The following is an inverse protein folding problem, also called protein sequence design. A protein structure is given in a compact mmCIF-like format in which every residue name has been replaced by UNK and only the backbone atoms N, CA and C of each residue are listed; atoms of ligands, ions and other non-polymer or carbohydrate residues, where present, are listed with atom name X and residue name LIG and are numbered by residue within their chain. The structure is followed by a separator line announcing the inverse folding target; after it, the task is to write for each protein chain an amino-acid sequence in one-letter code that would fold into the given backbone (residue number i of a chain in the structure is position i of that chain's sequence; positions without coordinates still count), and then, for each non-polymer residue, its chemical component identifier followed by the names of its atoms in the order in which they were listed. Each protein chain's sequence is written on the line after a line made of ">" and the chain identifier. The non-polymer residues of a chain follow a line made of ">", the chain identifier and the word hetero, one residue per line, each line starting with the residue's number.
data_IF_285751780071
#
_entry.id   IF_285751780071
#
_cell.length_a   1.000
_cell.length_b   1.000
_cell.length_c   1.000
_cell.angle_alpha   90.00
_cell.angle_beta   90.00
_cell.angle_gamma   90.00
#
_symmetry.space_group_name_H-M   'P 1'
#
loop_
_entity.id
_entity.type
_entity.pdbx_description
1 polymer ?
#
# COMPACT_ATOMS: atom_id res chain seq x y z
N UNK A 1 -14.07 -54.70 -7.56
CA UNK A 1 -15.40 -54.69 -8.54
C UNK A 1 -16.54 -55.45 -8.61
N UNK A 2 -17.58 -55.42 -9.05
CA UNK A 2 -18.99 -56.00 -9.32
C UNK A 2 -19.80 -55.54 -10.23
N UNK A 3 -20.67 -56.19 -10.69
CA UNK A 3 -21.66 -55.67 -11.66
C UNK A 3 -22.75 -56.17 -11.77
N UNK A 4 -23.88 -55.77 -11.79
CA UNK A 4 -25.04 -55.70 -12.28
C UNK A 4 -25.58 -55.39 -14.03
N UNK A 5 -27.03 -56.23 -14.37
CA UNK A 5 -27.54 -56.39 -15.65
C UNK A 5 -28.50 -55.39 -15.45
N UNK A 6 -28.18 -54.54 -16.82
CA UNK A 6 -29.26 -53.73 -16.74
C UNK A 6 -30.57 -54.22 -17.71
N UNK A 7 -31.93 -53.56 -17.36
CA UNK A 7 -33.17 -54.15 -18.05
C UNK A 7 -33.16 -53.97 -19.54
N UNK A 8 -32.31 -52.95 -20.29
CA UNK A 8 -31.41 -52.61 -21.10
C UNK A 8 -30.71 -53.81 -22.18
N UNK A 9 -30.25 -54.97 -21.42
CA UNK A 9 -29.00 -55.40 -21.42
C UNK A 9 -27.92 -55.12 -21.72
N UNK A 10 -27.66 -53.72 -21.27
CA UNK A 10 -26.60 -53.22 -21.01
C UNK A 10 -25.72 -53.86 -19.47
N UNK A 11 -24.64 -53.90 -19.39
CA UNK A 11 -23.79 -54.14 -17.88
C UNK A 11 -23.11 -52.52 -17.11
N UNK A 12 -23.77 -53.10 -16.17
CA UNK A 12 -23.13 -51.58 -15.73
C UNK A 12 -22.19 -52.06 -14.26
N UNK A 13 -20.96 -51.67 -14.17
CA UNK A 13 -20.05 -52.37 -13.52
C UNK A 13 -19.36 -51.14 -12.21
N UNK A 14 -19.01 -51.68 -10.96
CA UNK A 14 -19.11 -50.27 -10.02
C UNK A 14 -17.80 -50.59 -9.34
N UNK A 15 -17.17 -50.02 -8.80
CA UNK A 15 -16.37 -50.34 -8.02
C UNK A 15 -16.58 -49.33 -6.63
N UNK A 16 -15.90 -49.52 -5.57
CA UNK A 16 -16.23 -48.95 -4.48
C UNK A 16 -14.86 -48.18 -4.36
N UNK A 17 -14.73 -46.71 -3.47
CA UNK A 17 -13.70 -45.60 -2.91
C UNK A 17 -13.92 -44.93 -1.46
N UNK A 18 -13.03 -44.98 -0.73
CA UNK A 18 -13.05 -44.11 0.48
C UNK A 18 -13.06 -42.12 -0.06
N UNK A 19 -13.97 -42.20 0.24
CA UNK A 19 -13.95 -40.13 -0.18
C UNK A 19 -13.23 -39.64 1.24
N UNK A 20 -12.05 -39.34 0.31
CA UNK A 20 -11.31 -38.31 0.81
C UNK A 20 -11.79 -37.48 2.14
N UNK A 21 -12.60 -36.83 2.08
CA UNK A 21 -13.58 -35.67 3.11
C UNK A 21 -14.32 -36.66 3.69
N UNK A 22 -15.04 -37.07 3.70
CA UNK A 22 -16.14 -37.57 4.54
C UNK A 22 -15.67 -39.16 5.02
N UNK A 23 -15.00 -39.72 4.69
CA UNK A 23 -13.78 -40.77 4.80
C UNK A 23 -15.10 -42.01 4.53
N UNK A 24 -16.06 -41.77 4.22
CA UNK A 24 -17.36 -43.13 4.02
C UNK A 24 -17.38 -43.57 3.10
N UNK A 25 -17.39 -44.94 2.51
CA UNK A 25 -17.23 -45.64 1.14
C UNK A 25 -18.68 -45.24 0.44
N UNK A 26 -18.18 -44.23 -0.52
CA UNK A 26 -18.45 -44.38 -2.07
C UNK A 26 -18.65 -45.49 -3.08
N UNK A 27 -19.46 -45.56 -4.39
CA UNK A 27 -19.24 -45.91 -4.72
C UNK A 27 -19.28 -45.09 -6.42
N UNK A 28 -18.59 -45.78 -7.66
CA UNK A 28 -18.37 -44.90 -9.13
C UNK A 28 -18.77 -46.03 -9.90
N UNK A 29 -19.37 -45.96 -11.15
CA UNK A 29 -19.87 -46.53 -12.10
C UNK A 29 -19.23 -46.46 -13.39
N UNK A 30 -19.29 -47.42 -14.36
CA UNK A 30 -19.28 -46.97 -15.59
C UNK A 30 -20.36 -48.55 -16.52
N UNK A 31 -20.93 -48.07 -17.77
CA UNK A 31 -21.81 -49.36 -18.04
C UNK A 31 -21.27 -49.26 -20.03
N UNK A 32 -21.48 -50.92 -19.83
CA UNK A 32 -20.65 -50.89 -20.60
C UNK A 32 -21.71 -51.94 -22.19
N UNK A 33 -21.41 -52.19 -23.15
CA UNK A 33 -22.74 -52.71 -24.11
C UNK A 33 -22.74 -54.56 -23.89
N UNK A 34 -21.02 -54.47 -23.80
CA UNK A 34 -20.68 -56.18 -24.04
C UNK A 34 -20.42 -56.93 -23.10
N UNK A 35 -20.44 -58.11 -21.76
CA UNK A 35 -19.80 -58.64 -21.11
C UNK A 35 -18.69 -59.65 -21.35
N UNK A 36 -18.06 -59.22 -22.31
CA UNK A 36 -16.48 -59.83 -22.57
C UNK A 36 -15.56 -59.52 -21.71
N UNK A 37 -14.49 -60.58 -21.72
CA UNK A 37 -13.27 -60.24 -20.31
C UNK A 37 -12.86 -59.30 -20.88
N UNK A 38 -12.13 -58.56 -22.48
CA UNK A 38 -12.33 -57.04 -22.66
C UNK A 38 -13.09 -55.64 -22.25
N UNK A 39 -14.36 -56.17 -22.22
CA UNK A 39 -14.98 -55.08 -21.94
C UNK A 39 -15.12 -54.56 -20.51
N UNK A 40 -14.70 -55.89 -19.36
CA UNK A 40 -14.69 -56.04 -18.08
C UNK A 40 -13.42 -55.25 -17.50
N UNK A 41 -12.29 -55.47 -18.57
CA UNK A 41 -10.96 -54.63 -17.84
C UNK A 41 -10.57 -53.39 -18.91
N UNK A 42 -11.81 -52.82 -19.48
CA UNK A 42 -11.58 -51.42 -20.19
C UNK A 42 -12.56 -50.47 -18.96
N UNK A 43 -13.71 -51.79 -18.42
CA UNK A 43 -14.57 -50.99 -17.63
C UNK A 43 -13.82 -50.92 -16.28
N UNK A 44 -12.58 -51.55 -15.84
CA UNK A 44 -11.80 -51.51 -14.79
C UNK A 44 -10.78 -50.20 -15.14
N UNK A 45 -10.17 -50.19 -16.18
CA UNK A 45 -9.55 -49.12 -16.10
C UNK A 45 -10.06 -47.52 -15.95
N UNK A 46 -11.79 -47.59 -16.44
CA UNK A 46 -12.49 -46.34 -16.72
C UNK A 46 -13.52 -46.01 -15.13
N UNK A 47 -13.14 -46.77 -13.88
CA UNK A 47 -13.66 -47.06 -13.15
C UNK A 47 -12.38 -46.94 -12.43
N UNK A 48 -11.07 -46.97 -12.70
CA UNK A 48 -9.90 -46.57 -11.59
C UNK A 48 -9.47 -45.33 -11.90
N UNK A 49 -9.42 -44.46 -13.35
CA UNK A 49 -9.48 -43.35 -14.00
C UNK A 49 -10.75 -42.68 -13.39
N UNK A 50 -11.92 -42.74 -13.02
CA UNK A 50 -13.12 -41.84 -12.29
C UNK A 50 -12.63 -41.83 -10.71
N UNK A 51 -11.90 -43.49 -10.03
CA UNK A 51 -11.77 -42.79 -8.60
C UNK A 51 -10.56 -42.20 -8.35
N UNK A 52 -9.70 -42.03 -9.47
CA UNK A 52 -8.24 -40.82 -9.56
C UNK A 52 -8.64 -39.96 -9.28
N UNK A 53 -9.71 -39.56 -10.54
CA UNK A 53 -10.49 -38.06 -10.56
C UNK A 53 -10.74 -37.79 -9.13
N UNK A 54 -11.49 -38.44 -8.95
CA UNK A 54 -12.12 -37.88 -7.43
C UNK A 54 -11.39 -38.09 -5.72
N UNK A 55 -10.38 -38.70 -6.17
CA UNK A 55 -9.43 -38.93 -4.90
C UNK A 55 -8.49 -37.65 -5.76
N UNK A 56 -7.71 -36.92 -6.47
CA UNK A 56 -6.97 -36.06 -6.91
C UNK A 56 -7.16 -35.08 -6.69
N UNK A 57 -8.87 -34.69 -6.14
CA UNK A 57 -8.85 -33.72 -5.54
C UNK A 57 -7.97 -33.72 -3.90
N UNK A 58 -7.62 -34.28 -3.53
CA UNK A 58 -6.74 -34.48 -2.66
C UNK A 58 -5.17 -34.55 -3.09
N UNK A 59 -4.73 -35.31 -4.24
CA UNK A 59 -3.13 -35.13 -4.59
C UNK A 59 -3.16 -33.66 -5.04
N UNK A 60 -2.66 -32.65 -4.60
CA UNK A 60 -1.80 -31.52 -4.91
C UNK A 60 -1.53 -31.78 -6.59
N UNK A 61 -2.41 -31.65 -7.54
CA UNK A 61 -1.59 -31.44 -8.89
C UNK A 61 -0.90 -30.98 -9.15
N UNK A 62 0.40 -30.89 -9.88
CA UNK A 62 1.37 -29.92 -10.10
C UNK A 62 0.80 -28.27 -10.48
N UNK A 63 0.41 -27.54 -9.30
CA UNK A 63 0.07 -26.38 -9.54
C UNK A 63 1.77 -25.41 -9.99
N UNK A 64 1.24 -24.79 -11.03
CA UNK A 64 2.41 -23.66 -11.36
C UNK A 64 2.28 -22.37 -10.21
N UNK A 65 3.31 -21.91 -10.82
CA UNK A 65 3.31 -20.08 -9.85
C UNK A 65 2.60 -19.25 -10.79
N UNK A 66 1.95 -19.66 -11.49
CA UNK A 66 0.88 -18.06 -12.15
C UNK A 66 -0.06 -18.52 -12.13
N UNK A 67 -0.59 -20.11 -11.76
CA UNK A 67 -2.04 -20.66 -10.94
C UNK A 67 -2.37 -20.09 -9.85
N UNK A 68 -1.01 -20.19 -9.17
CA UNK A 68 -1.56 -20.56 -7.57
C UNK A 68 -1.11 -18.81 -6.96
N UNK A 69 -0.76 -18.31 -8.35
CA UNK A 69 -0.82 -16.38 -8.25
C UNK A 69 -1.90 -16.15 -8.35
N UNK A 70 -2.83 -16.70 -9.58
CA UNK A 70 -4.36 -16.13 -10.11
C UNK A 70 -4.99 -16.28 -8.68
N UNK A 71 -5.07 -17.37 -8.58
CA UNK A 71 -5.93 -17.79 -6.90
C UNK A 71 -6.30 -16.90 -5.80
N UNK A 72 -4.80 -16.44 -5.81
CA UNK A 72 -3.92 -15.81 -4.75
C UNK A 72 -4.71 -14.23 -5.24
N UNK A 73 -4.26 -13.73 -5.37
CA UNK A 73 -4.84 -12.43 -6.52
C UNK A 73 -6.12 -11.99 -6.33
N UNK A 74 -6.74 -13.41 -6.89
CA UNK A 74 -8.22 -13.13 -7.02
C UNK A 74 -8.96 -13.25 -5.58
N UNK A 75 -8.44 -13.73 -4.69
CA UNK A 75 -9.06 -13.60 -3.22
C UNK A 75 -8.38 -12.15 -2.60
N UNK A 76 -6.94 -12.34 -2.76
CA UNK A 76 -6.58 -10.66 -1.92
C UNK A 76 -7.09 -9.07 -2.62
N UNK A 77 -7.41 -9.99 -4.06
CA UNK A 77 -7.80 -8.18 -4.81
C UNK A 77 -9.41 -7.58 -3.95
N UNK A 78 -10.23 -8.26 -3.74
CA UNK A 78 -10.89 -8.19 -3.10
C UNK A 78 -11.13 -7.78 -1.71
N UNK A 79 -10.08 -7.69 -0.63
CA UNK A 79 -9.59 -6.78 1.03
C UNK A 79 -8.83 -5.64 0.47
N UNK A 80 -8.40 -5.63 -0.57
CA UNK A 80 -7.14 -4.55 -0.54
C UNK A 80 -8.17 -2.92 -1.58
N UNK A 81 -7.79 -1.86 -1.27
CA UNK A 81 -7.97 -0.53 -1.78
C UNK A 81 -7.33 -0.89 -3.79
N UNK A 82 -8.06 -0.07 -4.25
CA UNK A 82 -7.65 -0.26 -6.09
C UNK A 82 -6.45 0.11 -5.84
N UNK A 83 -6.06 1.46 -5.02
CA UNK A 83 -4.63 1.67 -5.30
C UNK A 83 -3.41 0.92 -4.43
N UNK A 84 -3.70 0.34 -3.86
CA UNK A 84 -2.94 -0.85 -3.02
C UNK A 84 -2.78 -1.71 -4.23
N UNK A 85 -3.70 -1.71 -5.20
CA UNK A 85 -3.59 -3.16 -6.26
C UNK A 85 -2.72 -2.64 -7.23
N UNK A 86 -2.59 -1.04 -7.75
CA UNK A 86 -1.74 -0.63 -8.91
C UNK A 86 -0.65 -0.32 -8.19
N UNK A 87 -0.55 -0.21 -6.95
CA UNK A 87 1.24 -0.13 -6.23
C UNK A 87 2.09 -1.28 -6.56
N UNK A 88 1.04 -2.55 -6.16
CA UNK A 88 1.65 -4.11 -6.25
C UNK A 88 2.08 -4.66 -7.44
N UNK A 89 1.58 -3.95 -8.73
CA UNK A 89 1.93 -3.84 -9.84
C UNK A 89 3.52 -4.38 -9.94
N UNK A 90 3.76 -3.39 -9.57
CA UNK A 90 5.08 -2.91 -10.57
C UNK A 90 6.04 -4.06 -9.57
N UNK A 91 5.45 -4.62 -8.33
CA UNK A 91 6.23 -5.87 -7.61
C UNK A 91 5.94 -7.06 -8.40
N UNK A 92 4.13 -7.05 -8.48
CA UNK A 92 3.91 -8.41 -8.79
C UNK A 92 5.09 -8.78 -10.73
N UNK A 93 4.91 -7.35 -11.40
CA UNK A 93 6.25 -7.61 -12.55
C UNK A 93 7.40 -7.95 -12.37
N UNK A 94 8.05 -7.14 -11.01
CA UNK A 94 9.44 -7.89 -10.95
C UNK A 94 9.57 -9.04 -9.91
N UNK A 95 8.71 -9.31 -9.71
CA UNK A 95 8.81 -10.82 -8.82
C UNK A 95 8.33 -11.90 -10.27
N UNK A 96 7.92 -11.98 -11.17
CA UNK A 96 7.75 -12.97 -12.35
C UNK A 96 8.81 -12.85 -13.72
N UNK A 97 9.70 -11.25 -13.19
CA UNK A 97 11.47 -11.40 -13.70
C UNK A 97 11.78 -12.24 -13.23
N UNK A 98 11.74 -13.44 -12.60
CA UNK A 98 12.63 -14.14 -11.52
C UNK A 98 12.06 -15.33 -11.21
N UNK A 99 10.93 -15.20 -11.37
CA UNK A 99 10.33 -17.20 -11.00
C UNK A 99 9.35 -16.78 -12.40
N UNK A 100 9.72 -17.91 -13.32
CA UNK A 100 8.77 -18.38 -14.35
C UNK A 100 7.70 -18.55 -14.55
N UNK A 101 6.73 -17.66 -15.00
CA UNK A 101 5.31 -18.27 -14.61
C UNK A 101 4.68 -19.98 -14.73
N UNK A 102 5.45 -20.65 -15.59
CA UNK A 102 5.07 -22.16 -15.59
C UNK A 102 6.01 -22.78 -14.14
N UNK A 103 6.62 -22.27 -13.44
CA UNK A 103 7.46 -23.34 -12.69
C UNK A 103 6.40 -23.98 -11.64
N UNK A 104 6.75 -24.71 -11.39
CA UNK A 104 5.80 -25.53 -10.09
C UNK A 104 6.13 -25.34 -8.94
N UNK A 105 5.04 -24.98 -8.01
CA UNK A 105 5.31 -24.29 -6.84
C UNK A 105 6.02 -25.42 -5.99
N UNK A 106 5.98 -27.04 -5.83
CA UNK A 106 6.28 -27.46 -4.73
C UNK A 106 7.63 -27.46 -5.16
N UNK A 107 8.49 -27.18 -6.73
CA UNK A 107 10.30 -26.97 -6.48
C UNK A 107 10.69 -25.77 -6.54
N UNK A 108 9.98 -24.65 -5.73
CA UNK A 108 10.20 -23.24 -5.39
C UNK A 108 10.89 -23.71 -3.74
N UNK A 109 12.06 -24.22 -3.89
CA UNK A 109 12.30 -24.52 -2.99
C UNK A 109 12.98 -23.03 -2.40
N UNK A 110 13.91 -23.37 -0.63
CA UNK A 110 14.31 -22.29 -0.05
C UNK A 110 15.68 -21.37 -1.12
N UNK A 111 16.17 -22.47 -1.94
CA UNK A 111 17.79 -22.18 -2.46
C UNK A 111 16.80 -21.10 -3.95
N UNK A 112 16.25 -21.13 -4.44
CA UNK A 112 15.85 -20.60 -5.73
C UNK A 112 15.16 -19.72 -5.38
N UNK A 113 14.38 -19.38 -4.07
CA UNK A 113 13.64 -18.11 -3.37
C UNK A 113 14.62 -17.28 -2.85
N UNK A 114 15.86 -17.63 -2.24
CA UNK A 114 16.99 -16.95 -1.86
C UNK A 114 17.67 -16.49 -2.98
N UNK A 115 17.90 -17.06 -4.37
CA UNK A 115 18.95 -16.77 -5.01
C UNK A 115 17.38 -15.78 -5.87
N UNK A 116 16.10 -15.76 -6.45
CA UNK A 116 15.66 -15.07 -6.96
C UNK A 116 15.23 -13.32 -6.01
N UNK A 117 15.37 -13.36 -4.72
CA UNK A 117 15.28 -12.31 -4.00
C UNK A 117 17.08 -11.42 -4.30
N UNK A 118 17.64 -12.34 -4.06
CA UNK A 118 19.52 -11.59 -4.04
C UNK A 118 19.60 -10.91 -5.61
N UNK A 119 18.77 -11.52 -6.50
CA UNK A 119 18.76 -10.69 -8.18
C UNK A 119 17.91 -9.50 -7.75
N UNK A 120 16.84 -9.66 -7.23
CA UNK A 120 16.25 -8.70 -7.33
C UNK A 120 16.73 -7.46 -5.87
N UNK A 121 17.81 -7.55 -5.03
CA UNK A 121 18.57 -6.75 -4.30
C UNK A 121 19.42 -6.22 -5.23
N UNK A 122 20.26 -7.11 -6.44
CA UNK A 122 20.79 -6.55 -7.82
C UNK A 122 20.47 -5.53 -8.66
N UNK A 123 19.40 -5.73 -8.80
CA UNK A 123 19.22 -5.36 -10.33
C UNK A 123 17.89 -4.27 -9.68
N UNK A 124 17.21 -4.27 -8.44
CA UNK A 124 16.08 -3.04 -7.82
C UNK A 124 16.33 -3.25 -6.49
N UNK A 125 17.21 -3.04 -5.62
CA UNK A 125 17.99 -2.44 -4.38
C UNK A 125 16.56 -3.36 -3.26
N UNK A 126 17.23 -3.34 -1.94
CA UNK A 126 16.81 -3.91 -0.80
C UNK A 126 15.41 -3.75 -0.46
N UNK A 127 14.71 -2.51 -0.71
CA UNK A 127 13.72 -1.62 -0.34
C UNK A 127 12.32 -2.43 -1.47
N UNK A 128 12.95 -2.87 -2.96
CA UNK A 128 12.07 -3.39 -3.73
C UNK A 128 12.12 -5.18 -3.16
N UNK A 129 12.77 -5.45 -3.38
CA UNK A 129 13.14 -7.34 -2.48
C UNK A 129 12.75 -7.38 -1.41
N UNK A 130 12.35 -6.27 -0.41
CA UNK A 130 11.45 -7.02 0.69
C UNK A 130 9.65 -6.83 0.30
N UNK A 131 9.49 -5.79 -0.42
CA UNK A 131 8.20 -5.72 -1.11
C UNK A 131 8.39 -7.01 -1.89
N UNK A 132 8.98 -7.51 -2.48
CA UNK A 132 8.33 -8.45 -3.26
C UNK A 132 8.76 -9.78 -2.35
N UNK A 133 9.27 -9.84 -1.19
CA UNK A 133 9.39 -10.97 -0.64
C UNK A 133 8.25 -11.03 0.07
N UNK A 134 8.19 -9.84 0.64
CA UNK A 134 6.51 -9.91 1.33
C UNK A 134 5.23 -10.24 0.80
N UNK A 135 5.41 -10.07 -0.69
CA UNK A 135 4.48 -10.48 -1.53
C UNK A 135 4.45 -12.23 -2.29
N UNK A 136 5.13 -12.52 -2.24
CA UNK A 136 5.79 -13.71 -1.81
C UNK A 136 5.15 -14.65 -0.98
N UNK A 137 5.74 -14.06 0.26
CA UNK A 137 4.82 -14.73 1.37
C UNK A 137 3.55 -14.72 1.93
N UNK A 138 3.40 -14.01 1.46
CA UNK A 138 1.41 -13.73 1.22
C UNK A 138 0.68 -14.53 0.18
N UNK A 139 1.24 -15.21 -0.86
CA UNK A 139 1.49 -15.99 -1.89
C UNK A 139 1.65 -17.57 -1.69
N UNK A 140 2.66 -17.88 -0.72
CA UNK A 140 2.75 -19.25 -0.16
C UNK A 140 2.09 -19.20 1.03
N UNK A 141 1.97 -18.09 1.97
CA UNK A 141 1.05 -18.83 2.61
C UNK A 141 -0.41 -18.88 1.98
N UNK A 142 -0.96 -18.19 1.75
CA UNK A 142 -2.15 -19.01 0.87
C UNK A 142 -2.09 -20.28 0.27
N UNK A 143 -1.21 -20.61 -0.51
CA UNK A 143 -0.88 -21.89 -0.99
C UNK A 143 -0.87 -23.03 0.47
N UNK A 144 -0.20 -22.86 1.36
CA UNK A 144 -0.24 -23.66 2.63
C UNK A 144 -1.74 -23.88 3.14
N UNK A 145 -2.71 -22.13 3.42
CA UNK A 145 -4.20 -22.28 3.85
C UNK A 145 -4.80 -23.18 3.11
N UNK A 146 -4.43 -23.33 1.75
CA UNK A 146 -5.33 -23.96 1.05
C UNK A 146 -4.67 -25.70 0.47
N UNK A 147 -4.07 -26.18 1.11
CA UNK A 147 -3.12 -27.12 1.05
C UNK A 147 -2.67 -27.81 0.07
N UNK A 148 -1.66 -26.35 -0.86
CA UNK A 148 -1.26 -26.60 -2.05
C UNK A 148 0.29 -27.42 -2.06
N UNK A 149 1.05 -26.26 -0.77
CA UNK A 149 1.97 -26.87 -0.57
C UNK A 149 1.81 -27.45 1.36
N UNK A 150 3.47 -27.57 2.00
CA UNK A 150 3.28 -27.75 3.53
C UNK A 150 3.63 -26.92 4.31
N UNK A 151 4.98 -26.50 3.58
CA UNK A 151 5.47 -25.16 4.55
C UNK A 151 5.49 -23.99 3.16
N UNK A 152 6.11 -22.67 4.26
CA UNK A 152 5.81 -21.74 3.30
C UNK A 152 7.57 -21.29 3.04
N UNK A 153 8.23 -21.49 2.00
CA UNK A 153 9.49 -21.69 2.26
C UNK A 153 10.15 -20.36 2.04
N UNK A 154 9.04 -19.16 1.65
CA UNK A 154 9.81 -17.56 1.90
C UNK A 154 10.00 -17.22 3.28
N UNK A 155 9.31 -18.43 4.66
CA UNK A 155 9.78 -17.40 5.60
C UNK A 155 11.27 -17.55 5.86
N UNK A 156 11.88 -18.38 5.38
CA UNK A 156 13.20 -18.84 5.67
C UNK A 156 14.65 -18.20 4.79
N UNK A 157 13.46 -17.64 4.08
CA UNK A 157 14.59 -16.29 3.09
C UNK A 157 14.89 -15.29 4.08
N UNK A 158 16.29 -14.81 3.72
CA UNK A 158 16.91 -13.28 4.35
C UNK A 158 16.78 -12.52 3.37
N UNK A 159 17.02 -11.43 4.14
CA UNK A 159 17.33 -10.10 3.40
C UNK A 159 18.42 -9.28 4.03
N UNK A 160 19.25 -9.34 3.62
CA UNK A 160 20.59 -9.02 4.66
C UNK A 160 20.25 -7.69 4.85
N UNK A 161 20.41 -7.00 5.97
CA UNK A 161 20.50 -5.45 6.11
C UNK A 161 21.60 -4.69 6.17
N UNK A 162 22.09 -3.86 4.91
CA UNK A 162 23.20 -2.93 4.66
C UNK A 162 23.09 -2.20 6.26
N UNK A 163 24.64 -2.14 6.70
CA UNK A 163 24.65 -1.41 7.70
C UNK A 163 24.64 0.30 7.07
N UNK A 164 24.01 0.99 8.12
CA UNK A 164 24.02 1.90 7.44
C UNK A 164 25.13 2.87 7.95
N UNK A 165 25.18 4.21 6.75
CA UNK A 165 26.28 5.21 7.02
C UNK A 165 25.84 6.32 8.01
N UNK A 166 26.86 6.43 8.76
CA UNK A 166 26.56 8.18 9.72
C UNK A 166 25.96 8.94 8.68
N UNK A 167 26.44 9.19 7.44
CA UNK A 167 25.92 10.00 6.89
C UNK A 167 24.60 9.66 6.19
N UNK A 168 24.23 8.58 6.34
CA UNK A 168 22.53 7.85 5.55
C UNK A 168 22.07 8.67 7.02
N UNK A 169 22.57 8.24 8.22
CA UNK A 169 21.46 8.54 9.46
C UNK A 169 21.23 10.05 9.66
N UNK A 170 22.59 10.84 9.33
CA UNK A 170 22.88 12.34 9.46
C UNK A 170 21.44 13.09 7.80
N UNK A 171 21.29 12.39 6.62
CA UNK A 171 20.14 12.74 5.92
C UNK A 171 19.23 12.46 5.95
N UNK A 172 18.85 11.54 7.27
CA UNK A 172 17.42 10.76 7.72
C UNK A 172 17.08 12.12 8.88
N UNK A 173 18.17 12.36 9.34
CA UNK A 173 17.83 13.38 10.79
C UNK A 173 17.29 14.63 9.91
N UNK A 174 18.37 15.03 9.05
CA UNK A 174 17.94 16.32 8.37
C UNK A 174 17.04 16.45 7.45
N UNK A 175 15.93 15.26 7.68
CA UNK A 175 14.84 15.23 6.65
C UNK A 175 13.91 15.72 6.56
N UNK A 176 14.11 17.40 7.20
CA UNK A 176 12.88 18.52 7.20
C UNK A 176 13.47 20.00 6.79
N UNK A 177 12.26 20.78 6.64
CA UNK A 177 12.86 22.69 6.07
C UNK A 177 12.61 23.25 7.48
N UNK A 178 14.01 23.96 7.39
CA UNK A 178 13.78 25.15 8.13
C UNK A 178 12.68 26.17 7.80
N UNK A 179 12.39 27.48 8.50
CA UNK A 179 11.17 27.95 8.27
C UNK A 179 11.50 29.21 6.81
N UNK A 180 13.28 29.40 7.16
CA UNK A 180 13.71 30.35 6.11
C UNK A 180 13.66 29.49 4.64
N UNK A 181 13.90 27.88 4.49
CA UNK A 181 13.86 27.59 3.05
C UNK A 181 12.12 27.20 3.05
N UNK A 182 11.28 27.27 3.88
CA UNK A 182 10.18 27.08 3.43
C UNK A 182 9.58 28.80 2.87
N UNK A 183 10.04 29.78 3.84
CA UNK A 183 9.43 31.21 3.24
C UNK A 183 10.52 31.50 1.42
N UNK A 184 11.68 30.76 1.36
CA UNK A 184 12.57 31.17 0.33
C UNK A 184 11.53 30.12 -0.92
N UNK A 185 11.64 28.83 -0.33
CA UNK A 185 10.15 28.07 -1.49
C UNK A 185 8.82 28.85 -1.87
N UNK A 186 8.17 29.14 -0.78
CA UNK A 186 6.99 30.09 -0.97
C UNK A 186 7.65 31.63 -1.93
N UNK A 187 8.37 32.45 -1.74
CA UNK A 187 8.49 33.33 -2.57
C UNK A 187 9.29 32.98 -3.85
N UNK A 188 10.00 32.06 -3.87
CA UNK A 188 9.90 31.53 -5.90
C UNK A 188 8.83 31.41 -6.53
N UNK A 189 8.00 30.73 -5.75
CA UNK A 189 6.27 30.10 -6.26
C UNK A 189 5.25 31.11 -6.34
N UNK A 190 5.55 32.17 -5.62
CA UNK A 190 4.60 33.42 -5.75
C UNK A 190 5.10 34.12 -6.60
N UNK A 191 6.03 34.18 -7.07
CA UNK A 191 6.44 34.93 -8.42
C UNK A 191 5.95 34.77 -9.26
N UNK A 192 5.49 33.60 -10.07
CA UNK A 192 4.43 33.77 -11.16
C UNK A 192 3.71 33.15 -10.64
N UNK A 193 1.93 33.81 -11.29
CA UNK A 193 0.40 33.93 -10.76
C UNK A 193 0.20 32.35 -10.69
N UNK A 194 0.82 31.32 -12.13
CA UNK A 194 0.05 29.91 -12.24
C UNK A 194 0.82 29.16 -10.86
N UNK A 195 1.64 29.37 -10.28
CA UNK A 195 2.41 28.70 -9.32
C UNK A 195 2.57 29.26 -7.96
N UNK A 196 1.20 30.22 -7.93
CA UNK A 196 0.97 30.49 -6.54
C UNK A 196 -0.36 29.58 -5.40
N UNK A 197 -0.78 28.83 -6.62
CA UNK A 197 -1.87 27.47 -5.98
C UNK A 197 -0.85 26.90 -4.87
N UNK A 198 0.77 26.73 -5.56
CA UNK A 198 1.73 25.85 -5.21
C UNK A 198 2.09 26.40 -4.07
N UNK A 199 2.85 27.21 -3.57
CA UNK A 199 3.06 28.31 -2.52
C UNK A 199 1.90 27.88 -1.76
N UNK A 200 0.17 28.24 -1.70
CA UNK A 200 -0.36 27.93 -1.07
C UNK A 200 -0.40 26.63 -0.28
N UNK A 201 -0.79 25.67 -1.07
CA UNK A 201 -0.22 24.18 -0.96
C UNK A 201 0.77 23.95 -0.26
N UNK A 202 2.10 24.39 -0.15
CA UNK A 202 3.46 24.10 0.51
C UNK A 202 2.97 24.95 1.92
N UNK A 203 2.32 26.33 2.20
CA UNK A 203 1.70 27.38 3.51
C UNK A 203 0.97 26.21 4.07
N UNK A 204 -0.60 25.33 3.56
CA UNK A 204 -1.24 24.76 4.21
C UNK A 204 -0.89 23.67 4.65
N UNK A 205 0.38 22.53 3.98
CA UNK A 205 1.08 21.80 4.22
C UNK A 205 2.03 21.55 5.85
N UNK A 206 2.69 22.48 5.38
CA UNK A 206 3.31 22.84 6.55
C UNK A 206 3.26 23.75 7.89
N UNK A 207 2.19 24.33 7.47
CA UNK A 207 0.74 24.87 9.26
C UNK A 207 0.42 23.61 9.35
N UNK A 208 -0.17 22.83 8.47
CA UNK A 208 -1.23 21.89 9.30
C UNK A 208 -0.57 20.41 9.50
N UNK A 209 0.27 20.47 8.76
CA UNK A 209 0.76 18.71 8.64
C UNK A 209 0.24 17.78 8.29
N UNK A 210 -0.61 18.21 7.27
CA UNK A 210 -1.77 17.55 6.74
C UNK A 210 -0.79 16.30 5.90
N UNK A 211 -1.53 14.66 4.84
CA UNK A 211 -0.84 14.43 4.20
C UNK A 211 -1.29 14.95 3.03
N UNK A 212 -0.21 15.01 1.81
CA UNK A 212 -0.78 15.61 0.67
C UNK A 212 -2.48 14.68 -0.14
N UNK A 213 -2.45 13.31 0.28
CA UNK A 213 -3.63 13.21 -0.18
C UNK A 213 -4.88 14.07 0.50
N UNK A 214 -4.84 14.32 2.08
CA UNK A 214 -5.38 14.93 2.92
C UNK A 214 -6.30 16.45 2.15
N UNK A 215 -4.82 16.80 1.96
CA UNK A 215 -5.28 18.82 1.56
C UNK A 215 -5.94 18.64 -0.23
N UNK A 216 -5.48 17.44 -0.81
CA UNK A 216 -6.25 17.33 -2.21
C UNK A 216 -7.65 16.66 -1.95
N UNK A 217 -8.29 16.48 -1.03
CA UNK A 217 -9.41 15.76 -0.36
C UNK A 217 -10.21 16.74 -0.26
N UNK A 218 -9.48 18.44 0.34
CA UNK A 218 -10.17 19.11 0.73
C UNK A 218 -11.44 19.49 -0.27
N UNK A 219 -12.84 19.89 0.16
CA UNK A 219 -13.70 20.44 0.10
C UNK A 219 -14.21 22.14 0.66
N UNK A 220 -14.93 22.37 0.03
CA UNK A 220 -15.49 23.74 0.58
C UNK A 220 -16.41 23.29 1.90
N UNK A 221 -17.27 22.43 1.90
CA UNK A 221 -17.83 22.67 3.19
C UNK A 221 -17.05 21.19 4.37
N UNK A 222 -15.66 21.20 4.05
CA UNK A 222 -14.58 21.02 5.33
C UNK A 222 -14.28 22.16 6.06
N UNK A 223 -14.22 23.32 5.67
CA UNK A 223 -13.30 24.71 6.30
C UNK A 223 -14.46 25.61 6.68
N UNK A 224 -14.58 25.64 8.22
CA UNK A 224 -15.18 26.21 8.89
C UNK A 224 -14.94 28.15 9.55
N UNK A 225 -14.67 28.92 8.64
CA UNK A 225 -13.83 30.20 8.20
C UNK A 225 -14.04 31.42 9.78
N UNK A 226 -15.43 30.87 10.89
CA UNK A 226 -15.75 31.52 11.94
C UNK A 226 -14.70 31.00 12.59
N UNK A 227 -14.66 29.85 13.13
CA UNK A 227 -13.76 29.04 14.16
C UNK A 227 -12.15 29.25 13.60
N UNK A 228 -12.24 29.15 12.16
CA UNK A 228 -10.59 28.90 11.75
C UNK A 228 -10.17 27.27 12.28
N UNK A 229 -11.38 26.65 11.63
CA UNK A 229 -11.00 25.12 11.64
C UNK A 229 -10.98 24.22 10.03
N UNK A 230 -10.19 22.98 10.26
CA UNK A 230 -10.48 22.46 8.97
C UNK A 230 -10.87 21.17 9.68
N UNK A 231 -11.75 20.32 8.94
CA UNK A 231 -12.27 18.90 8.88
C UNK A 231 -11.59 17.99 8.34
N UNK A 232 -10.14 17.14 8.51
CA UNK A 232 -9.96 16.42 7.58
C UNK A 232 -10.60 15.00 7.61
N UNK A 233 -11.67 14.79 6.55
CA UNK A 233 -12.48 13.48 6.09
C UNK A 233 -12.30 12.34 5.16
N UNK A 234 -11.10 12.79 4.95
CA UNK A 234 -10.74 11.54 3.94
C UNK A 234 -9.14 12.25 3.13
N UNK A 235 -9.16 11.35 2.34
CA UNK A 235 -7.72 11.20 0.77
C UNK A 235 -8.24 11.00 -0.26
N UNK A 236 -7.98 11.60 -1.19
CA UNK A 236 -7.70 11.48 -2.64
C UNK A 236 -6.80 10.52 -3.32
N UNK A 237 -7.94 9.60 -3.57
CA UNK A 237 -7.24 8.43 -4.67
C UNK A 237 -7.28 8.87 -6.07
N UNK A 238 -6.11 9.18 -6.17
CA UNK A 238 -5.63 9.72 -7.51
C UNK A 238 -6.11 8.81 -8.78
N UNK A 239 -5.74 7.09 -8.24
CA UNK A 239 -6.01 6.16 -8.98
C UNK A 239 -7.66 5.97 -9.80
N UNK A 240 -8.47 6.40 -8.93
CA UNK A 240 -9.82 6.14 -9.05
C UNK A 240 -10.86 8.02 -9.09
N UNK A 241 -9.94 8.57 -9.10
CA UNK A 241 -10.03 10.03 -8.39
C UNK A 241 -11.62 10.40 -7.75
N UNK A 242 -11.11 10.13 -6.98
CA UNK A 242 -12.17 9.79 -6.22
C UNK A 242 -11.71 10.04 -4.56
N UNK A 243 -12.48 11.23 -4.00
CA UNK A 243 -12.20 10.69 -2.65
C UNK A 243 -12.63 9.57 -1.47
N UNK A 244 -11.92 9.02 -0.52
CA UNK A 244 -11.89 8.27 0.12
C UNK A 244 -11.84 8.00 1.67
N UNK A 245 -13.03 7.59 2.44
CA UNK A 245 -12.23 7.61 3.36
C UNK A 245 -10.81 6.90 3.97
N UNK A 246 -10.17 7.68 4.99
CA UNK A 246 -9.11 6.96 5.79
C UNK A 246 -8.62 6.11 5.71
N UNK A 247 -7.66 5.05 6.26
CA UNK A 247 -7.48 3.91 6.40
C UNK A 247 -7.95 3.69 7.88
N UNK A 248 -7.81 4.66 8.62
CA UNK A 248 -7.72 4.40 10.03
C UNK A 248 -8.63 5.80 10.65
N UNK A 249 -9.81 5.50 11.82
CA UNK A 249 -10.64 6.49 12.47
C UNK A 249 -9.66 7.40 13.02
N UNK A 250 -8.71 6.97 13.52
CA UNK A 250 -7.86 8.41 14.05
C UNK A 250 -7.39 9.35 13.04
N UNK A 251 -7.45 8.88 11.70
CA UNK A 251 -7.12 9.92 10.60
C UNK A 251 -8.29 11.00 10.20
N UNK A 252 -9.52 10.58 10.99
CA UNK A 252 -10.74 11.55 11.15
C UNK A 252 -10.38 12.37 11.77
N UNK A 253 -10.16 14.00 11.65
CA UNK A 253 -10.11 15.16 12.68
C UNK A 253 -9.97 16.16 12.46
N UNK A 254 -10.41 17.14 13.61
CA UNK A 254 -10.56 18.63 13.09
C UNK A 254 -9.36 19.13 13.82
N UNK A 255 -9.06 20.18 13.13
CA UNK A 255 -7.64 20.84 13.70
C UNK A 255 -8.06 22.51 13.30
N UNK A 256 -7.71 22.77 14.66
CA UNK A 256 -7.89 24.45 14.59
C UNK A 256 -6.18 25.30 14.06
N UNK A 257 -6.39 26.03 12.82
CA UNK A 257 -5.08 26.45 12.00
C UNK A 257 -5.35 28.17 12.19
N UNK A 258 -4.10 28.33 12.00
CA UNK A 258 -3.99 29.91 11.40
C UNK A 258 -4.84 30.37 10.93
N UNK A 259 -4.83 31.92 10.87
CA UNK A 259 -5.22 32.59 9.50
C UNK A 259 -4.85 32.88 8.59
N UNK A 260 -3.09 32.52 8.79
CA UNK A 260 -2.76 32.56 7.42
C UNK A 260 -2.90 31.12 6.65
N UNK A 261 -3.18 29.88 7.18
CA UNK A 261 -3.74 28.94 6.49
C UNK A 261 -5.07 29.41 5.72
N UNK A 262 -6.48 29.86 6.23
CA UNK A 262 -7.49 30.26 5.99
C UNK A 262 -7.17 31.46 4.76
N UNK A 263 -6.79 32.32 4.80
CA UNK A 263 -6.23 33.38 3.64
C UNK A 263 -5.66 32.79 2.86
N UNK A 264 -4.91 31.45 2.88
CA UNK A 264 -4.32 30.81 1.81
C UNK A 264 -5.16 29.88 1.40
N UNK A 265 -6.20 29.52 1.43
CA UNK A 265 -7.57 28.62 1.64
C UNK A 265 -7.83 29.55 0.22
N UNK A 266 -8.78 30.79 1.06
CA UNK A 266 -9.63 31.45 0.64
C UNK A 266 -8.97 32.08 -0.80
N UNK A 267 -7.73 32.60 -1.06
CA UNK A 267 -6.83 33.01 -2.24
C UNK A 267 -7.08 32.20 -3.54
N UNK A 268 -7.15 30.66 -2.97
CA UNK A 268 -7.41 29.54 -3.61
C UNK A 268 -8.82 29.54 -4.05
N UNK A 269 -10.07 29.37 -3.68
CA UNK A 269 -11.32 29.85 -3.26
C UNK A 269 -11.75 30.64 -4.20
N UNK A 270 -11.19 32.39 -4.15
CA UNK A 270 -10.94 33.32 -5.41
C UNK A 270 -10.60 32.78 -6.66
N UNK A 271 -9.94 32.48 -6.81
CA UNK A 271 -8.98 31.60 -7.81
C UNK A 271 -9.99 30.70 -8.89
N UNK A 272 -11.05 29.81 -8.24
CA UNK A 272 -11.70 28.99 -8.63
C UNK A 272 -12.38 29.38 -8.97
N UNK A 273 -13.59 30.59 -7.78
CA UNK A 273 -14.60 31.65 -8.42
C UNK A 273 -14.68 32.49 -9.44
N UNK A 274 -13.61 32.52 -10.35
CA UNK A 274 -13.19 32.99 -11.48
C UNK A 274 -13.36 32.10 -12.57
N UNK A 275 -13.13 30.77 -12.25
CA UNK A 275 -13.55 29.80 -13.34
C UNK A 275 -14.77 29.26 -13.41
N UNK A 276 -15.04 28.72 -12.40
CA UNK A 276 -16.23 28.26 -11.74
C UNK A 276 -17.64 28.43 -11.29
N UNK A 277 -18.32 29.23 -11.77
CA UNK A 277 -19.64 29.37 -10.81
C UNK A 277 -20.71 28.43 -11.57
N UNK A 278 -21.95 28.47 -10.53
CA UNK A 278 -21.44 28.70 -9.03
C UNK A 278 -20.33 27.35 -8.23
N UNK A 279 -19.53 27.67 -7.33
CA UNK A 279 -18.84 26.89 -6.61
C UNK A 279 -19.93 25.86 -5.86
N UNK A 280 -19.66 24.42 -5.86
CA UNK A 280 -20.59 23.65 -4.81
C UNK A 280 -19.64 23.76 -3.50
N UNK A 281 -20.19 23.44 -2.13
CA UNK A 281 -19.84 22.82 -1.31
C UNK A 281 -18.94 21.60 -1.31
N UNK A 282 -19.17 21.01 -2.10
CA UNK A 282 -18.49 19.38 -3.00
C UNK A 282 -17.21 19.68 -3.64
N UNK A 283 -17.08 21.37 -4.33
CA UNK A 283 -16.36 21.36 -5.03
C UNK A 283 -14.26 21.10 -3.91
N UNK A 284 -13.80 20.57 -5.16
CA UNK A 284 -12.08 20.39 -4.25
C UNK A 284 -11.60 21.96 -3.99
N UNK A 285 -10.86 22.05 -2.93
CA UNK A 285 -10.20 23.45 -2.83
C UNK A 285 -8.98 23.84 -4.12
N UNK A 286 -8.31 22.45 -3.88
CA UNK A 286 -6.73 22.22 -4.17
C UNK A 286 -6.95 21.56 -5.38
N UNK A 287 -6.94 21.88 -6.66
CA UNK A 287 -7.57 21.37 -7.96
C UNK A 287 -6.98 22.26 -9.53
N UNK A 288 -7.07 21.24 -10.33
CA UNK A 288 -6.48 22.22 -11.58
C UNK A 288 -7.90 22.44 -12.37
N UNK A 289 -7.18 23.76 -12.28
CA UNK A 289 -8.21 24.86 -12.31
C UNK A 289 -9.15 25.00 -14.18
N UNK A 290 -8.76 24.05 -14.60
CA UNK A 290 -9.57 23.37 -15.64
C UNK A 290 -10.36 22.28 -15.90
N UNK A 291 -10.48 21.47 -14.77
CA UNK A 291 -11.31 19.83 -14.99
C UNK A 291 -11.93 19.87 -13.50
N UNK A 292 -11.71 20.79 -12.43
CA UNK A 292 -12.12 20.61 -11.10
C UNK A 292 -11.19 19.57 -10.19
N UNK A 293 -10.29 18.79 -10.72
CA UNK A 293 -9.89 17.51 -10.48
C UNK A 293 -8.68 17.89 -9.57
N UNK A 294 -8.51 17.12 -8.13
CA UNK A 294 -7.73 17.75 -7.11
C UNK A 294 -6.02 17.39 -7.96
N UNK A 295 -5.28 18.56 -7.91
CA UNK A 295 -3.69 18.25 -7.83
C UNK A 295 -2.90 17.11 -7.92
N UNK A 296 -2.40 16.34 -9.16
CA UNK A 296 -1.81 14.98 -8.76
C UNK A 296 -0.37 15.29 -8.08
N UNK A 297 -0.21 14.02 -7.15
CA UNK A 297 1.30 14.28 -6.26
C UNK A 297 2.50 14.79 -7.58
N UNK A 298 2.03 13.91 -8.72
CA UNK A 298 3.39 13.95 -9.79
C UNK A 298 3.80 15.37 -10.41
N UNK A 299 2.75 16.08 -10.52
CA UNK A 299 2.46 17.00 -10.53
C UNK A 299 3.27 18.55 -9.58
N UNK A 300 2.79 17.92 -8.53
CA UNK A 300 2.96 18.85 -7.38
C UNK A 300 4.79 18.23 -7.03
N UNK A 301 5.23 17.47 -6.69
CA UNK A 301 6.79 17.07 -6.64
C UNK A 301 7.72 17.24 -7.77
N UNK A 302 7.08 17.45 -9.36
CA UNK A 302 7.43 18.42 -10.21
C UNK A 302 8.23 19.99 -9.78
N UNK A 303 6.87 20.41 -10.03
CA UNK A 303 6.57 21.88 -9.83
C UNK A 303 7.75 21.90 -7.92
N UNK A 304 8.28 21.09 -7.04
CA UNK A 304 8.86 21.44 -5.86
C UNK A 304 10.55 20.79 -6.54
N UNK A 305 10.68 20.32 -6.99
CA UNK A 305 11.68 20.10 -7.40
C UNK A 305 12.15 21.14 -8.71
N UNK A 306 11.35 21.54 -9.03
CA UNK A 306 12.20 22.87 -9.85
C UNK A 306 12.75 24.10 -9.43
N UNK A 307 11.82 24.24 -8.35
CA UNK A 307 11.58 25.51 -7.46
C UNK A 307 12.20 25.62 -5.93
N UNK A 308 12.51 24.44 -6.03
CA UNK A 308 13.60 24.28 -4.82
C UNK A 308 14.80 24.33 -5.24
N UNK A 309 15.14 24.12 -6.68
CA UNK A 309 16.33 24.50 -6.56
C UNK A 309 16.64 25.77 -6.97
N UNK A 310 15.59 26.66 -7.54
CA UNK A 310 15.88 28.33 -7.48
C UNK A 310 15.85 28.70 -6.01
N UNK A 311 15.14 28.30 -5.12
CA UNK A 311 15.51 28.24 -3.80
C UNK A 311 16.73 28.12 -2.79
N UNK A 312 17.55 27.65 -3.55
CA UNK A 312 18.53 26.86 -3.11
C UNK A 312 18.57 25.77 -2.30
N UNK A 313 17.50 25.22 -2.23
CA UNK A 313 17.67 24.12 -1.33
C UNK A 313 18.03 22.27 -1.63
N UNK A 314 18.67 22.13 -1.09
CA UNK A 314 19.46 20.64 -1.58
C UNK A 314 18.67 19.61 -0.68
N UNK A 315 17.44 19.41 -0.43
CA UNK A 315 17.13 18.33 0.12
C UNK A 315 16.74 17.98 -0.58
N UNK A 316 16.07 16.78 -0.45
CA UNK A 316 14.35 16.06 -1.35
C UNK A 316 13.61 16.17 -1.25
N UNK A 317 12.93 17.15 -1.91
CA UNK A 317 11.63 17.89 -1.90
C UNK A 317 10.66 16.93 -2.11
N UNK A 318 9.57 15.76 -0.90
CA UNK A 318 8.46 15.14 -1.30
C UNK A 318 7.21 16.21 -0.66
N UNK A 319 6.63 15.17 -0.78
CA UNK A 319 5.51 16.05 -0.08
C UNK A 319 4.98 15.81 1.33
N UNK A 320 5.57 14.88 1.84
CA UNK A 320 6.05 14.35 3.17
C UNK A 320 7.02 15.16 4.00
N UNK A 321 7.82 15.97 3.41
CA UNK A 321 8.91 17.02 4.28
C UNK A 321 7.83 17.87 4.76
N UNK A 322 7.24 18.44 4.17
CA UNK A 322 6.03 20.01 5.02
C UNK A 322 5.57 19.40 6.43
N UNK A 323 5.31 17.71 6.22
CA UNK A 323 4.86 17.23 7.55
C UNK A 323 5.86 16.83 8.90
N UNK A 324 7.09 16.37 8.03
CA UNK A 324 8.08 16.13 8.97
C UNK A 324 8.52 17.72 9.32
N UNK A 325 8.85 18.29 8.47
CA UNK A 325 8.82 20.02 9.07
C UNK A 325 7.85 20.50 10.48
N UNK A 326 6.28 19.99 10.04
CA UNK A 326 5.60 20.40 11.21
C UNK A 326 5.66 19.81 12.57
N UNK A 327 6.17 18.30 12.16
CA UNK A 327 6.49 17.68 13.56
C UNK A 327 7.58 18.56 14.51
N UNK A 328 8.50 18.32 13.55
CA UNK A 328 10.25 19.15 14.04
C UNK A 328 9.98 20.74 14.74
N UNK A 329 8.93 21.96 13.58
CA UNK A 329 8.44 22.71 14.46
C UNK A 329 7.80 22.91 16.09
N UNK A 330 6.64 21.88 16.02
CA UNK A 330 6.04 21.49 17.15
C UNK A 330 6.62 20.77 18.64
N UNK A 331 7.56 19.95 18.16
CA UNK A 331 8.65 19.42 18.78
C UNK A 331 9.66 20.47 19.42
N UNK A 332 10.12 21.35 18.68
CA UNK A 332 10.68 22.31 18.96
C UNK A 332 10.36 23.61 20.32
N UNK A 333 9.26 23.65 19.68
CA UNK A 333 8.38 24.23 20.50
C UNK A 333 7.55 23.84 21.82
N UNK A 334 8.66 22.67 22.19
CA UNK A 334 7.74 21.93 23.59
C UNK A 334 6.75 21.13 23.62
N UNK A 335 6.09 20.94 22.96
CA UNK A 335 4.64 20.56 22.83
C UNK A 335 4.38 19.14 22.71
N UNK A 336 3.50 18.47 24.18
CA UNK A 336 3.73 17.13 24.24
C UNK A 336 3.52 16.12 22.85
N UNK A 337 4.21 15.34 22.99
CA UNK A 337 4.39 14.46 22.03
C UNK A 337 2.91 13.36 20.72
N UNK A 338 2.07 13.09 22.47
CA UNK A 338 0.57 12.98 22.30
C UNK A 338 0.05 14.15 21.70
N UNK A 339 0.00 15.66 21.62
CA UNK A 339 -0.52 16.47 20.82
C UNK A 339 -0.35 16.58 19.90
N UNK A 340 1.20 16.28 19.26
CA UNK A 340 1.28 15.95 17.98
C UNK A 340 1.09 15.38 17.09
N UNK A 341 0.85 14.29 17.73
CA UNK A 341 0.61 12.69 17.30
C UNK A 341 -1.20 13.41 16.49
N UNK A 342 -1.81 13.13 18.03
CA UNK A 342 -3.44 13.68 17.35
C UNK A 342 -3.34 14.86 16.31
N UNK A 343 -2.98 16.16 16.49
CA UNK A 343 -2.61 16.76 15.41
C UNK A 343 -2.47 16.61 14.08
N UNK A 344 -1.81 15.24 13.82
CA UNK A 344 -1.32 15.02 12.64
C UNK A 344 -1.70 13.50 12.26
N UNK A 345 -2.53 13.04 13.15
CA UNK A 345 -3.60 12.02 12.87
C UNK A 345 -2.51 10.61 12.61
N UNK A 346 -1.51 10.41 13.66
CA UNK A 346 -0.65 9.35 13.53
C UNK A 346 -1.46 8.25 14.94
N UNK A 347 -1.40 7.03 13.91
CA UNK A 347 -2.00 6.05 15.03
C UNK A 347 -0.62 5.24 16.02
N UNK A 348 0.32 5.20 15.16
CA UNK A 348 1.35 4.87 16.08
C UNK A 348 2.58 5.86 15.90
N UNK A 349 3.28 6.05 17.08
CA UNK A 349 4.25 6.69 18.02
C UNK A 349 5.58 6.79 17.19
N UNK A 350 6.08 5.83 16.65
CA UNK A 350 7.72 5.42 16.15
C UNK A 350 7.80 6.76 15.22
N UNK A 351 6.95 6.97 14.26
CA UNK A 351 6.86 7.57 13.33
C UNK A 351 7.53 9.09 13.78
N UNK A 352 6.55 9.95 14.83
CA UNK A 352 6.61 10.93 15.63
C UNK A 352 7.79 10.98 16.37
N UNK A 353 8.13 9.91 17.20
CA UNK A 353 8.98 9.75 17.84
C UNK A 353 10.68 10.00 16.69
N UNK A 354 10.80 8.94 16.30
CA UNK A 354 11.65 9.61 15.65
C UNK A 354 12.13 10.33 14.77
N UNK A 355 10.94 12.03 14.23
CA UNK A 355 11.53 12.98 13.95
C UNK A 355 11.28 13.75 15.56
N UNK A 356 11.09 13.25 16.57
CA UNK A 356 11.02 13.78 17.61
C UNK A 356 12.40 14.22 18.43
N UNK A 357 12.78 12.50 18.72
CA UNK A 357 14.55 12.51 19.08
C UNK A 357 15.60 13.00 18.35
N UNK A 358 15.00 13.96 17.27
CA UNK A 358 16.54 14.57 16.62
C UNK A 358 16.11 16.02 16.64
N UNK A 359 15.19 16.72 17.42
CA UNK A 359 15.23 17.94 18.17
C UNK A 359 15.43 17.82 19.34
N UNK A 360 16.03 17.19 20.36
CA UNK A 360 16.49 17.06 21.68
C UNK A 360 17.62 17.58 22.00
N UNK A 361 18.42 18.00 21.09
CA UNK A 361 19.76 18.69 21.25
C UNK A 361 19.31 20.13 21.85
N UNK A 362 18.75 20.58 21.67
CA UNK A 362 18.13 22.23 21.58
C UNK A 362 17.64 22.39 22.27
N UNK A 363 16.85 20.83 23.00
CA UNK A 363 15.98 21.13 24.60
C UNK A 363 17.04 20.24 25.39
N UNK A 364 17.86 19.54 25.07
CA UNK A 364 18.74 19.67 26.27
C UNK A 364 19.59 20.85 26.86
N UNK A 365 19.68 22.13 26.44
CA UNK A 365 19.88 23.46 26.35
C UNK A 365 19.15 24.20 26.65
N UNK A 366 17.81 24.01 26.24
CA UNK A 366 16.81 24.83 27.34
C UNK A 366 16.13 24.19 28.65
N UNK A 367 16.67 22.65 28.53
CA UNK A 367 16.44 21.69 30.18
C UNK A 367 17.64 22.85 30.50
N UNK A 368 18.66 22.80 30.50
CA UNK A 368 19.91 23.16 31.45
C UNK A 368 20.06 24.53 31.71
N UNK A 369 19.52 25.43 30.96
CA UNK A 369 19.27 26.77 31.25
C UNK A 369 18.03 27.08 32.28
N UNK A 370 16.87 26.07 31.76
CA UNK A 370 15.50 25.79 32.84
C UNK A 370 15.62 25.37 34.20
N UNK A 371 17.12 24.46 34.43
CA UNK A 371 16.96 24.04 35.71
C UNK A 371 17.95 25.16 36.61
N UNK A 372 18.90 25.66 35.36
CA UNK A 372 19.55 26.88 36.39
C UNK A 372 19.27 28.03 36.68
N UNK A 373 17.76 28.03 36.34
CA UNK A 373 16.67 29.12 36.78
C UNK A 373 15.77 29.22 37.85
N UNK A 374 15.72 27.40 38.38
CA UNK A 374 15.35 26.72 39.38
C UNK A 374 16.10 27.19 40.58
N UNK A 375 17.78 27.39 40.72
CA UNK A 375 18.45 27.22 41.91
C UNK A 375 18.94 29.33 41.53
#
# INVERSE_FOLDING_TARGET
>A
MWMEELPNGKFKYFERYKDPYTEKLKKVSVTMEKKTPQARNQAAILLQEKINKKLSTKQVESITFEEIYNLFYKSWAQTVKESTKHNCKSVDKKMKEVIPSDTILANLDRRFLQEAIEKIIESNGYITAKKVRHRLRGIFNYAVQYSYIENNEVDYTTIPQKPKTLEELEKKRNNFLTMQEIKALVDVLNRREYHQKYADMVLVLTLTGMRYGELTALQLKNIDFENNKIEITGNFDSVNKIKTLPKTTNSIRTIKVSESVIEAIQRQIVRLSERFQPLSSDDYIFCFEKWNQPTTIACFIQILKKYGKQAKIEKNLSSHIFRHSHISFLAESGLPIKSIMDRVGHSNAKMTLEIYSHTTEDIEDKLVNKLDTIF
#
